data_IF_266366317376
#
_entry.id   IF_266366317376
#
_cell.length_a   1.000
_cell.length_b   1.000
_cell.length_c   1.000
_cell.angle_alpha   90.00
_cell.angle_beta   90.00
_cell.angle_gamma   90.00
#
_symmetry.space_group_name_H-M   'P 1'
#
loop_
_entity.id
_entity.type
_entity.pdbx_description
1 polymer ?
#
# COMPACT_ATOMS: atom_id res chain seq x y z
N UNK A 1 22.27 22.41 1.17
CA UNK A 1 21.59 21.89 3.02
C UNK A 1 20.44 21.19 2.65
N UNK A 2 19.87 20.72 1.80
CA UNK A 2 18.66 19.66 1.70
C UNK A 2 19.06 18.22 2.09
N UNK A 3 20.57 17.85 1.19
CA UNK A 3 21.13 16.22 0.76
C UNK A 3 20.76 15.47 2.28
N UNK A 4 21.48 16.72 3.41
CA UNK A 4 21.50 15.98 4.65
C UNK A 4 20.31 15.77 5.67
N UNK A 5 19.30 16.72 5.38
CA UNK A 5 18.04 16.48 6.17
C UNK A 5 16.73 15.19 5.34
N UNK A 6 17.37 14.95 3.91
CA UNK A 6 16.53 14.46 3.17
C UNK A 6 17.30 13.01 3.61
N UNK A 7 18.48 12.85 3.71
CA UNK A 7 19.05 11.53 3.92
C UNK A 7 18.85 10.93 5.39
N UNK A 8 18.82 12.11 6.22
CA UNK A 8 18.48 11.69 7.92
C UNK A 8 17.17 11.30 7.68
N UNK A 9 16.02 11.66 7.42
CA UNK A 9 14.45 11.12 7.09
C UNK A 9 14.53 10.30 6.89
N UNK A 10 14.89 9.52 5.37
CA UNK A 10 14.98 8.38 4.83
C UNK A 10 15.46 7.51 6.10
N UNK A 11 16.39 7.52 6.79
CA UNK A 11 17.22 6.76 7.71
C UNK A 11 16.17 6.51 8.65
N UNK A 12 15.49 7.86 9.47
CA UNK A 12 14.66 7.64 9.91
C UNK A 12 12.72 7.32 9.86
N UNK A 13 12.42 7.01 8.83
CA UNK A 13 11.56 6.27 7.79
C UNK A 13 11.46 4.94 7.62
N UNK A 14 12.65 4.91 7.36
CA UNK A 14 13.23 3.46 7.24
C UNK A 14 13.58 2.37 8.37
N UNK A 15 14.19 3.46 9.93
CA UNK A 15 14.37 2.60 10.94
C UNK A 15 12.85 2.20 11.43
N UNK A 16 11.48 3.30 11.19
CA UNK A 16 10.22 2.77 11.74
C UNK A 16 9.61 1.85 11.20
N UNK A 17 9.97 1.19 9.90
CA UNK A 17 9.76 0.52 9.19
C UNK A 17 10.19 -0.99 9.16
N UNK A 18 11.33 -0.54 9.71
CA UNK A 18 12.12 -2.11 10.39
C UNK A 18 11.49 -2.59 11.65
N UNK A 19 10.60 -2.03 12.69
CA UNK A 19 9.93 -2.29 13.59
C UNK A 19 9.61 -3.79 13.49
N UNK A 20 9.70 -4.78 14.17
CA UNK A 20 8.62 -5.77 14.15
C UNK A 20 7.36 -6.05 13.58
N UNK A 21 6.70 -5.02 14.74
CA UNK A 21 5.33 -4.70 13.90
C UNK A 21 4.99 -4.12 12.65
N UNK A 22 5.66 -3.15 12.18
CA UNK A 22 5.57 -2.58 10.73
C UNK A 22 5.62 -3.25 9.85
N UNK A 23 7.23 -4.16 9.81
CA UNK A 23 7.59 -5.12 9.08
C UNK A 23 6.31 -6.02 8.98
N UNK A 24 5.67 -6.75 9.78
CA UNK A 24 4.16 -7.90 9.56
C UNK A 24 3.28 -7.05 8.63
N UNK A 25 2.93 -5.97 9.21
CA UNK A 25 2.18 -4.89 8.03
C UNK A 25 2.77 -4.58 6.55
N UNK A 26 3.65 -4.39 6.32
CA UNK A 26 4.26 -4.42 5.65
C UNK A 26 4.31 -5.29 4.61
N UNK A 27 5.02 -6.72 4.80
CA UNK A 27 4.17 -8.06 4.47
C UNK A 27 3.44 -8.23 4.08
N UNK A 28 2.35 -7.69 4.80
CA UNK A 28 0.66 -8.01 4.42
C UNK A 28 0.37 -8.04 3.49
N UNK A 29 0.35 -6.34 3.47
CA UNK A 29 0.38 -4.93 2.56
C UNK A 29 1.13 -5.22 1.21
N UNK A 30 2.33 -5.80 1.32
CA UNK A 30 2.77 -6.56 -0.17
C UNK A 30 2.51 -7.90 -0.63
N UNK A 31 2.25 -8.89 0.24
CA UNK A 31 1.39 -9.64 -0.34
C UNK A 31 -0.03 -9.42 -1.12
N UNK A 32 -0.81 -8.74 -0.43
CA UNK A 32 -1.85 -8.25 -0.94
C UNK A 32 -1.96 -7.23 -2.26
N UNK A 33 -0.89 -6.51 -2.50
CA UNK A 33 -0.41 -5.78 -3.74
C UNK A 33 0.36 -6.80 -4.64
N UNK A 34 0.85 -8.11 -3.98
CA UNK A 34 1.76 -8.77 -5.09
C UNK A 34 2.96 -8.18 -5.35
N UNK A 35 3.42 -7.50 -4.36
CA UNK A 35 5.09 -6.81 -4.76
C UNK A 35 5.84 -7.25 -3.67
N UNK A 36 7.54 -7.61 -3.96
CA UNK A 36 8.40 -7.62 -3.07
C UNK A 36 7.79 -6.20 -1.95
N UNK A 37 8.16 -7.12 -0.24
CA UNK A 37 7.90 -5.87 0.48
C UNK A 37 9.15 -5.23 0.90
N UNK A 38 10.11 -5.11 0.41
CA UNK A 38 11.52 -3.91 -0.20
C UNK A 38 11.04 -3.10 -0.98
N UNK A 39 10.15 -3.52 -2.15
CA UNK A 39 9.75 -2.59 -2.87
C UNK A 39 8.13 -1.80 -1.98
N UNK A 40 7.56 -2.22 -1.57
CA UNK A 40 6.38 -1.51 -0.71
C UNK A 40 7.50 -0.72 0.14
N UNK A 41 8.32 -1.32 0.79
CA UNK A 41 9.42 -0.65 1.47
C UNK A 41 9.52 1.23 0.89
N UNK A 42 10.10 0.97 0.19
CA UNK A 42 10.91 1.83 -0.70
C UNK A 42 9.23 3.30 -1.59
N UNK A 43 8.00 2.67 -1.80
CA UNK A 43 6.46 3.54 -1.97
C UNK A 43 5.97 4.45 -0.74
N UNK A 44 5.99 3.26 0.40
CA UNK A 44 5.91 3.92 1.70
C UNK A 44 6.63 4.57 2.58
N UNK A 45 8.06 4.86 1.96
CA UNK A 45 9.38 6.24 2.61
C UNK A 45 8.70 7.39 1.47
N UNK A 46 8.45 7.15 0.03
CA UNK A 46 8.91 8.30 -0.96
C UNK A 46 7.00 8.61 -0.56
N UNK A 47 6.20 8.11 -0.53
CA UNK A 47 5.12 8.73 -0.32
C UNK A 47 4.25 9.10 0.90
N UNK A 48 4.66 8.32 1.87
CA UNK A 48 3.93 8.52 3.69
C UNK A 48 5.23 9.48 4.55
N UNK A 49 4.62 10.46 5.08
CA UNK A 49 5.40 11.57 6.23
C UNK A 49 5.54 10.52 7.32
N UNK A 50 6.34 11.33 8.13
CA UNK A 50 7.16 10.63 9.24
C UNK A 50 5.15 10.20 10.17
N UNK A 51 4.40 10.90 10.25
CA UNK A 51 3.36 10.31 11.00
C UNK A 51 2.41 9.93 11.02
N UNK A 52 2.07 9.44 9.33
CA UNK A 52 1.82 7.88 8.68
C UNK A 52 2.45 6.68 8.86
N UNK A 53 3.53 6.74 8.69
CA UNK A 53 4.72 5.67 9.28
C UNK A 53 4.37 5.20 10.33
N UNK A 54 4.69 6.06 11.64
CA UNK A 54 4.31 5.71 12.71
C UNK A 54 3.29 5.43 13.35
N UNK A 55 1.70 5.31 12.39
CA UNK A 55 0.85 5.01 12.97
C UNK A 55 0.19 3.86 11.90
N UNK A 56 1.40 3.81 11.01
CA UNK A 56 1.07 2.69 9.97
C UNK A 56 0.22 1.47 10.87
N UNK A 57 1.00 1.00 11.33
CA UNK A 57 0.42 -0.34 12.44
C UNK A 57 -1.30 0.07 12.86
N UNK A 58 -1.39 0.83 13.54
CA UNK A 58 -2.66 1.20 13.96
C UNK A 58 -3.71 1.71 12.79
N UNK A 59 -3.28 2.19 11.32
CA UNK A 59 -4.33 2.17 10.60
C UNK A 59 -5.07 0.92 9.76
N UNK A 60 -3.61 0.40 10.00
CA UNK A 60 -3.72 -1.26 9.00
C UNK A 60 -5.06 -2.13 9.91
N UNK A 61 -4.44 -1.90 11.57
CA UNK A 61 -5.87 -2.72 12.36
C UNK A 61 -6.96 -2.22 12.11
N UNK A 62 -7.30 -0.86 11.88
CA UNK A 62 -8.41 0.00 11.79
C UNK A 62 -9.06 -0.40 10.59
N UNK A 63 -8.21 -0.22 9.48
CA UNK A 63 -8.57 -1.16 7.95
C UNK A 63 -9.34 -2.50 8.46
N UNK A 64 -8.75 -3.35 9.26
CA UNK A 64 -8.89 -4.75 9.42
C UNK A 64 -10.60 -5.10 10.40
N UNK A 65 -10.24 -3.83 11.13
CA UNK A 65 -12.17 -3.91 12.06
C UNK A 65 -12.90 -3.26 11.33
N UNK A 66 -13.00 -2.13 10.52
CA UNK A 66 -13.62 -1.08 9.96
C UNK A 66 -13.74 -0.84 8.64
N UNK A 67 -12.62 -1.19 7.75
CA UNK A 67 -12.41 -1.23 6.48
C UNK A 67 -12.99 -1.98 5.36
N UNK A 68 -13.64 -1.61 4.39
CA UNK A 68 -14.41 -2.59 3.57
C UNK A 68 -14.80 -3.66 3.71
N UNK A 69 -16.10 -3.08 5.01
CA UNK A 69 -16.86 -3.79 5.28
C UNK A 69 -17.71 -4.81 4.90
N UNK A 70 -18.20 -4.42 3.72
CA UNK A 70 -19.11 -5.67 2.89
C UNK A 70 -18.23 -6.52 2.44
N UNK A 71 -16.79 -6.69 2.13
CA UNK A 71 -16.21 -7.54 1.69
C UNK A 71 -15.98 -7.86 0.67
N UNK A 72 -15.93 -9.03 -0.42
CA UNK A 72 -15.73 -9.87 -1.27
C UNK A 72 -14.58 -8.70 -2.43
N UNK A 73 -14.54 -8.44 -3.37
CA UNK A 73 -13.49 -7.80 -4.13
C UNK A 73 -12.94 -6.56 -3.73
N UNK A 74 -13.50 -5.70 -2.92
CA UNK A 74 -13.01 -4.90 -2.58
C UNK A 74 -11.89 -4.82 -0.98
N UNK A 75 -12.47 -5.87 -0.55
CA UNK A 75 -11.90 -5.94 0.35
C UNK A 75 -10.09 -6.61 -0.06
N UNK A 76 -10.74 -7.87 -1.05
CA UNK A 76 -9.65 -8.67 -1.50
C UNK A 76 -8.47 -7.78 -2.11
N UNK A 77 -9.09 -6.62 -3.01
CA UNK A 77 -8.07 -5.70 -3.72
C UNK A 77 -7.26 -4.64 -2.83
N UNK A 78 -8.25 -4.61 -1.11
CA UNK A 78 -7.65 -3.41 -0.33
C UNK A 78 -8.22 -2.05 -0.64
N UNK A 79 -9.13 -1.49 -1.12
CA UNK A 79 -9.35 -1.00 -1.46
C UNK A 79 -9.50 0.37 -0.88
N UNK A 80 -10.20 0.48 0.76
CA UNK A 80 -10.29 1.19 1.33
C UNK A 80 -8.40 1.47 2.37
N UNK A 81 -7.79 0.24 2.35
CA UNK A 81 -6.75 0.24 2.59
C UNK A 81 -5.83 0.85 2.31
N UNK A 82 -6.14 1.46 0.58
CA UNK A 82 -4.75 1.96 0.03
C UNK A 82 -5.20 3.00 -0.19
N UNK A 83 -6.52 3.66 -0.56
CA UNK A 83 -6.97 4.56 -0.75
C UNK A 83 -6.89 5.81 0.47
N UNK A 84 -7.32 5.11 1.97
CA UNK A 84 -7.81 6.20 2.54
C UNK A 84 -7.00 5.61 4.05
N UNK A 85 -6.70 4.30 4.53
CA UNK A 85 -6.37 4.22 5.87
C UNK A 85 -4.74 4.01 5.37
N UNK A 86 -3.79 3.99 4.38
CA UNK A 86 -2.15 3.74 3.76
C UNK A 86 -2.29 4.50 2.62
N UNK A 87 -2.83 5.96 2.68
CA UNK A 87 -2.51 6.25 1.08
C UNK A 87 -1.90 6.31 -0.26
N UNK A 88 -1.25 5.17 -0.65
CA UNK A 88 -0.45 4.89 -1.47
C UNK A 88 -0.61 4.98 -3.04
N UNK A 89 -2.39 4.51 -3.33
CA UNK A 89 -3.05 4.56 -4.57
C UNK A 89 -4.03 5.48 -4.19
N UNK A 90 -4.12 6.23 -5.65
CA UNK A 90 -5.35 7.19 -5.51
C UNK A 90 -6.82 6.59 -5.67
N UNK A 91 -7.63 7.08 -5.85
CA UNK A 91 -9.03 6.44 -5.80
C UNK A 91 -9.30 6.09 -6.97
N UNK A 92 -9.41 6.90 -7.76
CA UNK A 92 -9.32 6.84 -9.45
C UNK A 92 -8.62 5.47 -9.63
N UNK A 93 -7.07 5.35 -9.55
CA UNK A 93 -6.13 4.26 -10.05
C UNK A 93 -7.46 2.70 -9.71
N UNK A 94 -7.55 2.97 -7.99
CA UNK A 94 -8.47 2.01 -7.33
C UNK A 94 -10.15 1.65 -8.12
N UNK A 95 -10.21 2.49 -8.66
CA UNK A 95 -11.67 2.54 -8.89
C UNK A 95 -11.86 1.63 -9.99
N UNK A 96 -10.44 2.10 -11.09
CA UNK A 96 -10.65 1.50 -12.45
C UNK A 96 -9.68 -0.06 -11.93
N UNK A 97 -8.99 -0.58 -11.19
CA UNK A 97 -8.71 -2.14 -10.27
C UNK A 97 -10.05 -2.40 -10.38
N UNK A 98 -11.32 -2.15 -9.82
CA UNK A 98 -12.15 -2.41 -9.13
C UNK A 98 -13.35 -2.72 -10.76
N UNK A 99 -13.22 -2.17 -11.45
CA UNK A 99 -13.90 -1.81 -12.85
C UNK A 99 -13.41 -3.56 -13.57
N UNK A 100 -12.10 -3.21 -13.67
CA UNK A 100 -11.13 -4.51 -14.09
C UNK A 100 -11.59 -6.03 -13.47
N UNK A 101 -11.92 -5.85 -11.95
CA UNK A 101 -12.14 -6.74 -11.49
C UNK A 101 -13.58 -7.43 -11.34
N UNK A 102 -14.69 -6.72 -11.85
CA UNK A 102 -15.86 -6.82 -12.04
C UNK A 102 -16.22 -6.95 -13.46
N UNK A 103 -15.44 -6.67 -14.48
CA UNK A 103 -15.36 -6.88 -15.79
C UNK A 103 -15.23 -8.52 -15.70
N UNK A 104 -14.15 -8.58 -15.27
CA UNK A 104 -13.35 -10.30 -15.15
C UNK A 104 -14.54 -11.43 -14.52
N UNK A 105 -15.53 -11.35 -13.61
CA UNK A 105 -16.22 -12.16 -13.44
C UNK A 105 -15.98 -11.89 -12.01
N UNK A 106 -16.04 -10.71 -11.62
CA UNK A 106 -15.73 -10.28 -10.19
C UNK A 106 -14.56 -11.06 -9.56
N UNK A 107 -13.61 -11.39 -10.56
CA UNK A 107 -12.29 -11.65 -9.38
C UNK A 107 -11.30 -10.46 -9.27
N UNK A 108 -10.74 -10.60 -7.98
CA UNK A 108 -10.39 -9.77 -7.29
C UNK A 108 -8.58 -10.02 -7.62
N UNK A 109 -8.03 -10.80 -8.90
CA UNK A 109 -6.46 -11.19 -9.26
C UNK A 109 -6.37 -10.08 -10.64
N UNK A 110 -7.62 -10.02 -11.16
CA UNK A 110 -7.51 -9.15 -12.26
C UNK A 110 -7.43 -7.48 -11.53
N UNK A 111 -7.91 -6.68 -11.23
CA UNK A 111 -7.61 -5.58 -10.06
C UNK A 111 -6.08 -5.30 -9.44
N UNK A 112 -5.85 -6.82 -9.13
CA UNK A 112 -4.71 -6.54 -8.27
C UNK A 112 -3.32 -6.47 -9.64
N UNK A 113 -3.88 -7.54 -10.81
CA UNK A 113 -2.27 -7.53 -11.82
C UNK A 113 -2.74 -6.12 -12.54
N UNK A 114 -3.72 -5.59 -12.16
CA UNK A 114 -4.00 -3.83 -12.75
C UNK A 114 -3.17 -3.31 -12.23
N UNK A 115 -3.08 -2.75 -10.77
CA UNK A 115 -2.49 -2.57 -9.51
C UNK A 115 -0.99 -2.32 -10.04
N UNK A 116 -0.39 -3.92 -10.11
CA UNK A 116 0.96 -4.30 -10.27
C UNK A 116 1.30 -3.51 -11.18
N UNK A 117 0.59 -3.69 -12.66
CA UNK A 117 1.62 -3.32 -13.87
C UNK A 117 1.29 -1.51 -13.73
N UNK A 118 -0.04 -0.77 -13.03
CA UNK A 118 -0.35 0.56 -13.63
C UNK A 118 0.30 1.52 -12.43
N UNK A 119 0.62 1.07 -11.41
CA UNK A 119 1.06 1.80 -10.11
C UNK A 119 2.80 1.13 -9.48
N UNK A 120 3.06 -0.01 -9.99
CA UNK A 120 4.25 -0.67 -9.50
C UNK A 120 5.12 -1.09 -10.56
N UNK A 121 4.68 -1.11 -11.57
CA UNK A 121 6.20 -1.28 -12.44
C UNK A 121 6.46 -0.06 -13.20
N UNK A 122 7.92 0.32 -12.35
CA UNK A 122 9.09 1.00 -12.61
C UNK A 122 9.47 0.17 -13.86
N UNK A 123 9.49 0.64 -15.21
CA UNK A 123 10.38 0.73 -16.02
C UNK A 123 11.72 -0.17 -15.99
N UNK A 124 12.38 -1.30 -16.36
CA UNK A 124 13.69 -2.26 -16.07
C UNK A 124 14.59 -1.39 -16.89
N UNK A 125 14.81 -0.51 -16.19
CA UNK A 125 16.26 0.07 -16.53
C UNK A 125 17.44 -0.64 -15.95
#
# INVERSE_FOLDING_TARGET
MTDIYERDLYGMKFAILNSPYHKRVVTACADMLGIPPMKLRRILIENLDMMMLESLAVRYDSWRERGDKEGGIKREIGYELFTTYIPIISPDVMEEAMQESTNNNSNAEYGKKFLQARVFEEESE
#
